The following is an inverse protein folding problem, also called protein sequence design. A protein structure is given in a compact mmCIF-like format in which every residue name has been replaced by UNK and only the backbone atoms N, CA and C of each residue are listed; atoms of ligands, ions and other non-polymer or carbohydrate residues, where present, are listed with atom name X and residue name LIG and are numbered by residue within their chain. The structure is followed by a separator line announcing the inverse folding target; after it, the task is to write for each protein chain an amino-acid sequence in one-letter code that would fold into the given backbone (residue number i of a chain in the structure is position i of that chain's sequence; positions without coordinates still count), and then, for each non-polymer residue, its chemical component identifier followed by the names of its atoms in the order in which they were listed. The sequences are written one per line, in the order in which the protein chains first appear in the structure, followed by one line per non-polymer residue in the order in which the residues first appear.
data_IF_383503347921
#
_entry.id   IF_383503347921
#
_cell.length_a   1.000
_cell.length_b   1.000
_cell.length_c   1.000
_cell.angle_alpha   90.00
_cell.angle_beta   90.00
_cell.angle_gamma   90.00
#
_symmetry.space_group_name_H-M   'P 1'
#
loop_
_entity.id
_entity.type
_entity.pdbx_description
1 polymer ?
#
# COMPACT_ATOMS: atom_id res chain seq x y z
N UNK A 1 22.10 -49.80 -7.91
CA UNK A 1 22.20 -48.33 -8.31
C UNK A 1 21.63 -47.78 -7.67
N UNK A 2 22.45 -47.02 -7.36
CA UNK A 2 21.67 -45.81 -6.67
C UNK A 2 21.16 -44.29 -7.50
N UNK A 3 20.12 -43.29 -7.73
CA UNK A 3 19.84 -42.13 -8.49
C UNK A 3 18.66 -41.71 -7.86
N UNK A 4 19.43 -40.16 -6.48
CA UNK A 4 19.84 -39.37 -6.55
C UNK A 4 18.82 -38.37 -6.92
N UNK A 5 18.90 -37.15 -5.75
CA UNK A 5 17.64 -36.61 -5.06
C UNK A 5 17.79 -35.09 -5.99
N UNK A 6 16.21 -35.05 -6.89
CA UNK A 6 15.85 -33.21 -7.90
C UNK A 6 16.15 -32.43 -6.29
N UNK A 7 17.33 -31.77 -6.07
CA UNK A 7 17.43 -30.73 -5.28
C UNK A 7 16.96 -29.46 -6.32
N UNK A 8 16.30 -28.91 -6.67
CA UNK A 8 16.37 -27.46 -7.70
C UNK A 8 16.96 -26.64 -6.33
N UNK A 9 17.85 -25.97 -7.43
CA UNK A 9 18.28 -25.26 -6.76
C UNK A 9 17.49 -23.23 -6.95
N UNK A 10 17.54 -23.20 -5.73
CA UNK A 10 16.50 -22.02 -5.50
C UNK A 10 17.91 -20.76 -4.90
N UNK A 11 18.57 -20.31 -5.94
CA UNK A 11 20.09 -19.55 -5.84
C UNK A 11 20.03 -18.29 -6.60
N UNK A 12 19.65 -16.85 -6.41
CA UNK A 12 20.38 -15.45 -7.01
C UNK A 12 19.82 -15.43 -7.77
N UNK A 13 18.44 -14.15 -7.65
CA UNK A 13 18.45 -12.73 -8.05
C UNK A 13 19.08 -11.44 -7.41
N UNK A 14 20.36 -11.50 -7.71
CA UNK A 14 20.60 -10.59 -6.88
C UNK A 14 21.68 -9.89 -8.28
N UNK A 15 20.72 -9.07 -8.85
CA UNK A 15 20.98 -8.34 -10.41
C UNK A 15 20.87 -7.19 -10.12
N UNK A 16 22.07 -5.62 -9.46
CA UNK A 16 21.59 -4.50 -9.35
C UNK A 16 20.35 -3.59 -10.46
N UNK A 17 19.80 -3.23 -9.40
CA UNK A 17 18.52 -2.03 -9.66
C UNK A 17 19.76 -0.82 -9.45
N UNK A 18 20.07 -0.91 -10.96
CA UNK A 18 20.68 0.30 -11.09
C UNK A 18 20.02 1.63 -11.55
N UNK A 19 20.13 2.67 -10.40
CA UNK A 19 19.43 3.94 -10.29
C UNK A 19 18.18 3.85 -10.87
N UNK A 20 16.65 3.76 -10.33
CA UNK A 20 15.24 4.47 -10.73
C UNK A 20 15.82 6.10 -11.31
N UNK A 21 15.56 6.69 -11.89
CA UNK A 21 14.95 8.25 -12.38
C UNK A 21 14.26 8.45 -11.07
N UNK A 22 14.84 9.43 -10.59
CA UNK A 22 13.89 10.52 -9.43
C UNK A 22 13.17 11.00 -10.40
N UNK A 23 11.65 10.77 -10.51
CA UNK A 23 10.85 11.21 -10.99
C UNK A 23 9.40 10.43 -10.87
N UNK A 24 9.37 10.28 -9.68
CA UNK A 24 7.79 10.18 -9.36
C UNK A 24 7.53 11.84 -8.83
N UNK A 25 6.71 11.98 -10.03
CA UNK A 25 6.77 13.77 -10.28
C UNK A 25 5.48 13.68 -9.19
N UNK A 26 5.59 15.03 -8.51
CA UNK A 26 4.16 15.72 -7.62
C UNK A 26 3.06 14.54 -8.10
N UNK A 27 2.51 13.98 -7.21
CA UNK A 27 0.68 13.94 -7.10
C UNK A 27 0.22 15.54 -7.30
N UNK A 28 -1.06 15.70 -8.15
CA UNK A 28 -1.89 16.72 -8.22
C UNK A 28 -1.89 17.03 -6.63
N UNK A 29 -1.52 18.54 -6.44
CA UNK A 29 -2.39 18.93 -5.24
C UNK A 29 -3.89 19.52 -5.29
N UNK A 30 -4.40 19.00 -4.93
CA UNK A 30 -5.65 19.51 -5.17
C UNK A 30 -5.83 20.58 -4.24
N UNK A 31 -5.67 21.92 -5.34
CA UNK A 31 -5.49 23.14 -4.62
C UNK A 31 -7.09 23.27 -4.75
N UNK A 32 -8.30 22.86 -3.61
CA UNK A 32 -9.18 23.42 -3.12
C UNK A 32 -9.45 24.85 -2.66
N UNK A 33 -10.23 25.86 -2.64
CA UNK A 33 -10.04 27.23 -2.19
C UNK A 33 -9.80 27.12 -0.55
N UNK A 34 -9.32 27.39 -0.03
CA UNK A 34 -8.80 27.66 1.60
C UNK A 34 -10.54 28.52 2.47
N UNK A 35 -10.99 27.48 3.30
CA UNK A 35 -11.55 28.43 4.25
C UNK A 35 -11.09 29.53 5.02
N UNK A 36 -11.63 30.59 4.81
CA UNK A 36 -11.63 32.00 5.15
C UNK A 36 -11.97 32.37 6.75
N UNK A 37 -10.82 32.12 7.79
CA UNK A 37 -11.68 32.24 9.28
C UNK A 37 -12.44 33.72 9.96
N UNK A 38 -13.41 33.22 9.55
CA UNK A 38 -14.73 34.10 10.28
C UNK A 38 -14.09 34.56 11.90
N UNK A 39 -14.09 35.43 12.48
CA UNK A 39 -14.19 36.01 13.81
C UNK A 39 -15.10 35.52 14.27
N UNK A 40 -14.88 34.89 15.65
CA UNK A 40 -15.88 34.80 16.61
C UNK A 40 -17.03 34.08 17.04
N UNK A 41 -16.32 32.98 17.30
CA UNK A 41 -17.54 31.87 18.70
C UNK A 41 -16.86 31.40 19.83
N UNK A 42 -17.05 31.98 20.93
CA UNK A 42 -16.42 31.59 21.94
C UNK A 42 -17.69 30.82 22.38
N UNK A 43 -17.45 29.41 21.97
CA UNK A 43 -18.20 28.28 23.16
C UNK A 43 -17.65 27.36 24.20
N UNK A 44 -18.17 27.90 25.32
CA UNK A 44 -17.38 26.87 26.85
C UNK A 44 -17.70 25.39 26.67
N UNK A 45 -17.27 24.50 25.69
CA UNK A 45 -17.02 23.37 25.68
C UNK A 45 -16.13 22.17 26.60
N UNK A 46 -17.16 22.31 27.57
CA UNK A 46 -16.25 21.49 29.15
C UNK A 46 -16.29 19.84 28.25
N UNK A 47 -15.73 19.48 27.32
CA UNK A 47 -15.20 18.46 27.06
C UNK A 47 -14.37 17.72 27.77
N UNK A 48 -14.97 16.69 28.87
CA UNK A 48 -14.09 15.91 29.80
C UNK A 48 -13.25 15.22 28.64
N UNK A 49 -12.33 16.04 28.83
CA UNK A 49 -10.75 15.61 27.80
C UNK A 49 -10.51 13.48 28.59
N UNK A 50 -10.69 12.62 27.10
CA UNK A 50 -10.26 11.66 27.33
C UNK A 50 -8.32 11.73 27.72
N UNK A 51 -8.41 11.09 28.75
CA UNK A 51 -6.42 10.76 28.51
C UNK A 51 -5.89 10.52 27.43
N UNK A 52 -5.38 11.56 26.96
CA UNK A 52 -4.22 11.69 25.74
C UNK A 52 -3.57 10.10 26.20
N UNK A 53 -3.53 10.06 24.76
CA UNK A 53 -2.42 8.53 24.71
C UNK A 53 -1.39 9.13 25.02
N UNK A 54 -0.61 8.16 25.47
CA UNK A 54 1.06 8.31 26.30
C UNK A 54 2.14 8.31 24.85
N UNK A 55 1.71 9.17 23.80
CA UNK A 55 3.13 9.43 23.01
C UNK A 55 3.53 10.56 22.95
N UNK A 56 4.12 11.49 24.45
CA UNK A 56 4.57 12.81 23.99
C UNK A 56 5.66 12.73 23.17
N UNK A 57 5.70 13.40 22.24
CA UNK A 57 6.39 14.18 21.44
C UNK A 57 8.00 14.03 21.25
N UNK A 58 8.38 12.52 21.57
CA UNK A 58 9.86 11.93 20.70
C UNK A 58 9.66 12.40 19.17
N UNK A 59 10.57 12.72 18.58
CA UNK A 59 11.23 12.34 17.37
C UNK A 59 11.30 10.89 17.22
N UNK A 60 10.90 10.60 16.01
CA UNK A 60 11.72 8.79 15.99
C UNK A 60 13.18 8.99 15.66
N UNK A 61 13.71 7.94 15.81
CA UNK A 61 15.33 8.01 15.38
C UNK A 61 15.74 7.67 13.91
N UNK A 62 16.47 7.77 13.52
CA UNK A 62 16.00 8.58 11.81
C UNK A 62 16.07 7.16 10.82
N UNK A 63 16.66 5.96 11.05
CA UNK A 63 16.28 5.42 10.47
C UNK A 63 14.63 4.13 11.16
N UNK A 64 14.10 4.65 12.15
CA UNK A 64 12.54 3.95 11.92
C UNK A 64 11.73 5.27 11.61
N UNK A 65 12.59 7.07 11.52
CA UNK A 65 11.86 7.61 10.58
C UNK A 65 11.77 7.16 9.27
N UNK A 66 12.49 6.57 8.42
CA UNK A 66 12.69 6.48 7.15
C UNK A 66 12.06 5.42 6.87
N UNK A 67 12.05 3.95 7.70
CA UNK A 67 11.32 2.93 8.07
C UNK A 67 9.99 3.69 7.53
N UNK A 68 9.34 4.14 8.71
CA UNK A 68 7.78 4.77 9.01
C UNK A 68 7.45 5.71 7.28
N UNK A 69 8.41 6.17 6.43
CA UNK A 69 7.74 6.99 5.88
C UNK A 69 7.53 6.24 4.73
N UNK A 70 8.96 5.03 4.65
CA UNK A 70 8.26 4.03 3.17
C UNK A 70 7.39 3.03 4.39
N UNK A 71 6.87 2.73 4.79
CA UNK A 71 5.73 2.15 5.09
C UNK A 71 4.68 2.83 4.70
N UNK A 72 4.68 4.41 5.06
CA UNK A 72 3.40 5.28 4.33
C UNK A 72 3.00 5.18 3.52
N UNK A 73 3.93 5.47 2.50
CA UNK A 73 4.29 5.62 0.59
C UNK A 73 3.44 3.85 0.52
N UNK A 74 3.62 2.79 1.69
CA UNK A 74 3.19 1.42 1.09
C UNK A 74 1.97 1.65 0.95
N UNK A 75 1.07 2.14 2.40
CA UNK A 75 0.17 2.31 2.48
C UNK A 75 -0.63 2.90 1.03
N UNK A 76 0.61 3.98 0.22
CA UNK A 76 -0.83 5.11 -0.42
C UNK A 76 -0.53 4.14 -2.06
N UNK A 77 0.41 3.50 -2.22
CA UNK A 77 0.79 2.62 -3.16
C UNK A 77 -0.53 2.05 -3.67
N UNK A 78 -1.18 1.27 -1.87
CA UNK A 78 -1.97 0.11 -1.89
C UNK A 78 -3.61 0.86 -2.21
N UNK A 79 -3.43 2.18 -1.84
CA UNK A 79 -4.50 2.91 -2.29
C UNK A 79 -4.78 2.97 -3.92
N UNK A 80 -3.81 3.41 -4.40
CA UNK A 80 -4.01 2.97 -5.69
C UNK A 80 -3.94 1.96 -6.78
N UNK A 81 -3.61 1.04 -5.96
CA UNK A 81 -4.23 -0.37 -6.28
C UNK A 81 -5.35 -0.93 -6.27
N UNK A 82 -6.20 -0.91 -4.96
CA UNK A 82 -7.24 -0.36 -4.56
C UNK A 82 -8.53 0.27 -5.45
N UNK A 83 -7.97 1.38 -5.93
CA UNK A 83 -8.65 2.48 -6.67
C UNK A 83 -8.57 1.59 -8.20
N UNK A 84 -7.45 1.32 -8.88
CA UNK A 84 -7.24 0.62 -10.00
C UNK A 84 -8.32 -0.33 -10.44
N UNK A 85 -8.29 -1.52 -9.06
CA UNK A 85 -9.12 -3.24 -9.35
C UNK A 85 -10.63 -2.67 -8.75
N UNK A 86 -11.15 -1.24 -8.45
CA UNK A 86 -11.90 -1.04 -8.71
C UNK A 86 -12.75 -0.80 -9.80
N UNK A 87 -11.71 0.21 -10.40
CA UNK A 87 -12.29 0.83 -11.60
C UNK A 87 -12.01 -0.33 -12.39
N UNK A 88 -11.65 -1.49 -12.44
CA UNK A 88 -10.99 -2.92 -13.51
C UNK A 88 -12.54 -3.81 -12.90
N UNK A 89 -12.72 -4.25 -12.10
CA UNK A 89 -14.30 -4.65 -11.62
C UNK A 89 -15.59 -3.51 -12.31
N UNK A 90 -15.37 -2.59 -11.94
CA UNK A 90 -16.53 -1.71 -13.18
C UNK A 90 -16.37 -1.82 -14.45
N UNK A 91 -15.31 -2.05 -15.01
CA UNK A 91 -15.25 -1.77 -16.49
C UNK A 91 -15.60 -3.60 -16.97
N UNK A 92 -15.24 -4.43 -16.15
CA UNK A 92 -15.82 -6.11 -16.44
C UNK A 92 -17.22 -5.94 -15.97
N UNK A 93 -17.82 -5.89 -15.71
CA UNK A 93 -19.19 -5.53 -14.90
C UNK A 93 -20.35 -4.91 -15.89
N UNK A 94 -20.03 -4.06 -16.56
CA UNK A 94 -20.38 -3.21 -17.64
C UNK A 94 -20.74 -4.16 -19.15
N UNK A 95 -20.00 -5.16 -19.02
CA UNK A 95 -20.51 -6.01 -20.27
C UNK A 95 -20.23 -6.50 -21.49
N UNK A 96 -20.41 -6.48 -22.54
CA UNK A 96 -20.19 -6.15 -24.23
C UNK A 96 -20.63 -5.04 -24.91
N UNK A 97 -21.81 -4.67 -23.89
CA UNK A 97 -23.00 -3.96 -24.22
C UNK A 97 -22.86 -2.12 -24.04
N UNK A 98 -22.04 -1.94 -22.69
CA UNK A 98 -22.14 -0.65 -21.98
C UNK A 98 -21.22 -0.08 -23.34
N UNK A 99 -21.46 0.91 -23.69
CA UNK A 99 -20.53 1.90 -24.76
C UNK A 99 -19.79 2.52 -23.58
N UNK A 100 -18.63 3.43 -23.92
CA UNK A 100 -18.09 4.23 -22.93
C UNK A 100 -18.77 5.13 -22.57
N UNK A 101 -18.62 5.06 -21.35
CA UNK A 101 -19.50 6.14 -20.31
C UNK A 101 -18.86 7.70 -20.82
N UNK A 102 -19.45 8.45 -21.62
CA UNK A 102 -19.04 9.31 -22.28
C UNK A 102 -18.68 10.57 -21.13
N UNK A 103 -17.43 10.55 -20.92
CA UNK A 103 -16.71 11.95 -20.23
C UNK A 103 -17.08 12.87 -21.78
N UNK A 104 -17.63 14.47 -21.88
CA UNK A 104 -17.88 15.11 -22.54
C UNK A 104 -16.65 14.91 -23.65
N UNK A 105 -17.07 14.10 -24.78
CA UNK A 105 -16.33 14.55 -26.18
C UNK A 105 -17.66 15.61 -26.66
N UNK A 106 -17.72 16.71 -26.67
CA UNK A 106 -17.81 18.00 -27.30
C UNK A 106 -18.07 17.48 -29.01
N UNK A 107 -18.86 17.30 -28.89
CA UNK A 107 -19.46 17.25 -30.97
C UNK A 107 -18.31 17.76 -31.81
N UNK A 108 -17.15 17.04 -32.35
CA UNK A 108 -16.49 18.08 -33.17
C UNK A 108 -15.91 17.06 -34.20
N UNK A 109 -16.45 16.64 -35.69
CA UNK A 109 -16.56 15.64 -35.97
C UNK A 109 -15.15 14.42 -36.29
N UNK A 110 -16.07 13.20 -36.40
CA UNK A 110 -15.72 12.26 -36.43
C UNK A 110 -14.61 11.76 -38.02
N UNK A 111 -13.41 11.20 -37.32
CA UNK A 111 -12.48 11.26 -38.48
C UNK A 111 -12.98 10.13 -38.89
N UNK A 112 -12.66 9.17 -40.35
CA UNK A 112 -12.66 8.02 -40.90
C UNK A 112 -12.23 6.87 -40.18
N UNK A 113 -11.61 6.93 -39.29
CA UNK A 113 -10.81 5.81 -38.54
C UNK A 113 -11.61 5.51 -36.93
N UNK A 114 -12.85 5.61 -36.88
CA UNK A 114 -12.95 5.23 -35.28
C UNK A 114 -12.95 4.01 -35.24
N UNK A 115 -11.93 3.63 -34.47
CA UNK A 115 -11.63 2.29 -33.90
C UNK A 115 -12.93 1.58 -33.49
N UNK A 116 -13.50 0.25 -33.60
CA UNK A 116 -14.06 -0.60 -33.19
C UNK A 116 -14.47 -0.24 -32.01
N UNK A 117 -15.61 -0.44 -31.39
CA UNK A 117 -16.49 -0.75 -30.12
C UNK A 117 -15.24 -1.62 -29.35
N UNK A 118 -15.08 -2.81 -29.66
CA UNK A 118 -14.38 -4.17 -29.63
C UNK A 118 -13.03 -3.72 -28.89
N UNK A 119 -12.35 -3.21 -29.61
CA UNK A 119 -10.93 -2.32 -29.95
C UNK A 119 -10.82 -1.48 -28.93
N UNK A 120 -11.59 -0.63 -28.61
CA UNK A 120 -11.67 0.30 -27.47
C UNK A 120 -11.57 0.15 -26.03
N UNK A 121 -12.25 -1.33 -26.07
CA UNK A 121 -12.82 -2.39 -24.91
C UNK A 121 -11.25 -2.88 -24.69
N UNK A 122 -11.00 -3.54 -25.39
CA UNK A 122 -9.62 -4.07 -25.73
C UNK A 122 -8.44 -3.17 -24.73
N UNK A 123 -8.35 -2.16 -25.53
CA UNK A 123 -7.41 -0.93 -25.12
C UNK A 123 -7.16 -0.32 -23.55
N UNK A 124 -8.62 -0.32 -23.04
CA UNK A 124 -9.22 0.34 -22.01
C UNK A 124 -8.93 -0.71 -21.02
N UNK A 125 -9.03 -2.04 -21.38
CA UNK A 125 -8.55 -3.08 -19.98
C UNK A 125 -7.49 -3.32 -19.67
N UNK A 126 -6.32 -3.57 -20.80
CA UNK A 126 -5.23 -3.37 -20.92
C UNK A 126 -4.43 -1.92 -20.35
N UNK A 127 -4.57 -1.03 -20.22
CA UNK A 127 -4.74 0.17 -19.81
C UNK A 127 -5.41 0.20 -18.31
N UNK A 128 -6.06 -0.71 -17.75
CA UNK A 128 -6.07 -0.34 -16.41
C UNK A 128 -5.10 -1.58 -15.61
N UNK A 129 -5.53 -2.85 -16.74
CA UNK A 129 -4.10 -3.85 -16.25
C UNK A 129 -2.91 -3.44 -16.18
N UNK A 130 -2.43 -3.07 -17.24
CA UNK A 130 -0.79 -2.30 -16.77
C UNK A 130 -1.17 -1.05 -15.84
N UNK A 131 -1.60 -0.24 -15.47
CA UNK A 131 -1.78 0.74 -14.60
C UNK A 131 -1.44 -0.41 -13.18
N UNK A 132 -2.41 -1.20 -12.92
CA UNK A 132 -2.52 -2.16 -11.56
C UNK A 132 -0.99 -3.37 -11.31
N UNK A 133 -0.58 -3.42 -13.05
CA UNK A 133 0.49 -3.71 -12.61
C UNK A 133 1.86 -3.13 -12.05
N UNK A 134 1.54 -1.95 -12.80
CA UNK A 134 2.87 -0.55 -12.50
C UNK A 134 2.90 -0.41 -11.00
N UNK A 135 1.23 -0.52 -10.30
CA UNK A 135 1.17 -0.27 -8.66
C UNK A 135 1.36 -1.65 -7.71
N UNK A 136 1.53 -2.78 -8.33
CA UNK A 136 2.24 -3.70 -7.38
C UNK A 136 3.46 -4.21 -7.65
N UNK A 137 4.09 -3.89 -8.65
CA UNK A 137 5.37 -3.82 -8.81
C UNK A 137 6.10 -2.62 -8.03
N UNK A 138 5.76 -1.53 -7.92
CA UNK A 138 6.20 -0.29 -6.99
C UNK A 138 6.03 -0.62 -5.53
N UNK A 139 4.74 -1.11 -5.53
CA UNK A 139 5.01 -2.26 -3.81
C UNK A 139 5.71 -3.23 -3.71
N UNK A 140 6.11 -3.90 -4.72
CA UNK A 140 7.05 -5.02 -4.61
C UNK A 140 8.63 -4.04 -4.07
N UNK A 141 9.02 -3.31 -4.88
CA UNK A 141 10.50 -2.65 -4.64
C UNK A 141 10.04 -2.12 -3.55
N UNK A 142 9.42 -1.20 -3.16
CA UNK A 142 9.25 -0.54 -1.53
C UNK A 142 9.21 -1.25 -0.60
N UNK A 143 8.77 -2.49 -1.02
CA UNK A 143 8.38 -3.35 0.55
C UNK A 143 9.85 -4.14 0.99
N UNK A 144 10.74 -4.65 -0.36
CA UNK A 144 12.09 -5.05 -0.50
C UNK A 144 12.75 -4.05 0.41
N UNK A 145 13.31 -2.85 -0.23
CA UNK A 145 13.72 -1.79 0.63
C UNK A 145 13.49 -1.34 1.92
N UNK A 146 12.06 -1.41 2.38
CA UNK A 146 11.74 -1.43 3.77
C UNK A 146 12.08 -2.89 4.65
N UNK A 147 12.08 -3.50 3.80
CA UNK A 147 12.71 -5.13 4.70
C UNK A 147 14.66 -5.00 4.91
N UNK A 148 15.17 -4.18 4.16
CA UNK A 148 16.15 -4.10 4.14
C UNK A 148 16.82 -3.48 4.60
N UNK A 149 16.35 -1.79 5.28
CA UNK A 149 16.70 -0.70 6.43
C UNK A 149 15.89 -1.32 7.59
N UNK A 150 14.79 -2.70 7.91
CA UNK A 150 14.45 -3.07 9.29
C UNK A 150 15.26 -3.38 10.44
N UNK A 151 15.59 -2.84 11.70
CA UNK A 151 16.56 -2.96 12.66
C UNK A 151 16.18 -4.72 12.63
N UNK A 152 17.29 -5.36 12.77
CA UNK A 152 17.25 -6.65 13.15
C UNK A 152 16.54 -7.17 14.80
N UNK A 153 15.95 -7.28 15.06
CA UNK A 153 15.39 -8.17 16.36
C UNK A 153 13.52 -6.86 16.62
N UNK A 154 13.51 -6.18 14.88
CA UNK A 154 11.96 -5.44 14.99
C UNK A 154 11.16 -6.31 15.00
N UNK A 155 10.13 -5.95 15.76
CA UNK A 155 8.57 -6.61 16.01
C UNK A 155 8.03 -7.15 14.25
N UNK A 156 8.24 -6.01 13.84
CA UNK A 156 7.76 -5.65 12.44
C UNK A 156 8.57 -6.63 10.87
N UNK A 157 9.15 -7.61 11.22
CA UNK A 157 10.01 -8.21 10.26
C UNK A 157 9.02 -9.45 9.89
N UNK A 158 8.60 -10.18 10.86
CA UNK A 158 7.43 -10.88 10.80
C UNK A 158 6.20 -10.17 10.19
N UNK A 159 6.11 -9.21 10.42
CA UNK A 159 4.77 -8.26 9.36
C UNK A 159 5.33 -7.82 8.34
N UNK A 160 6.36 -7.17 7.50
CA UNK A 160 6.88 -6.70 6.60
C UNK A 160 7.09 -7.87 5.70
N UNK A 161 7.48 -9.55 6.00
CA UNK A 161 7.93 -10.68 5.44
C UNK A 161 6.48 -11.13 4.94
N UNK A 162 5.20 -10.92 5.66
CA UNK A 162 3.94 -11.37 5.34
C UNK A 162 3.54 -10.35 4.21
N UNK A 163 3.36 -8.93 4.19
CA UNK A 163 3.33 -8.17 3.11
C UNK A 163 3.89 -9.34 1.97
N UNK A 164 5.43 -9.26 2.19
CA UNK A 164 6.18 -9.41 0.68
C UNK A 164 5.80 -10.64 0.20
N UNK A 165 5.30 -11.74 1.04
CA UNK A 165 4.96 -13.07 0.57
C UNK A 165 2.97 -12.86 -0.01
N UNK A 166 2.21 -12.46 0.80
CA UNK A 166 1.41 -11.95 -0.32
C UNK A 166 1.18 -11.16 -1.78
N UNK A 167 2.03 -10.13 -1.82
CA UNK A 167 2.70 -9.53 -3.10
C UNK A 167 3.11 -9.96 -4.35
N UNK A 168 3.49 -11.58 -3.93
CA UNK A 168 3.41 -12.53 -5.65
C UNK A 168 2.46 -13.31 -5.24
N UNK A 169 1.25 -13.24 -4.51
CA UNK A 169 0.15 -13.77 -4.89
C UNK A 169 -0.40 -12.66 -5.93
N UNK A 170 -0.50 -11.63 -5.64
CA UNK A 170 -0.89 -10.11 -5.69
C UNK A 170 -0.88 -10.17 -7.20
N UNK A 171 0.11 -10.21 -7.33
CA UNK A 171 1.23 -9.90 -8.67
C UNK A 171 0.69 -10.92 -10.11
N UNK A 172 0.56 -12.37 -9.72
CA UNK A 172 0.38 -13.72 -9.95
C UNK A 172 -1.29 -13.10 -10.86
N UNK A 173 -1.97 -13.03 -9.64
CA UNK A 173 -3.60 -12.61 -9.85
C UNK A 173 -3.61 -11.57 -11.03
N UNK A 174 -2.92 -10.20 -10.57
CA UNK A 174 -3.04 -9.54 -11.65
C UNK A 174 -2.51 -10.00 -12.75
N UNK A 175 -1.45 -10.45 -12.85
CA UNK A 175 -0.86 -10.95 -14.32
C UNK A 175 -1.96 -11.70 -15.02
N UNK A 176 -2.90 -12.14 -14.20
CA UNK A 176 -3.38 -13.47 -15.01
C UNK A 176 -5.15 -12.93 -15.40
N UNK A 177 -5.46 -12.08 -15.35
CA UNK A 177 -6.43 -10.89 -15.83
C UNK A 177 -6.66 -11.07 -17.42
N UNK A 178 -7.56 -11.65 -17.99
CA UNK A 178 -7.49 -11.41 -19.40
C UNK A 178 -8.84 -10.47 -20.46
N UNK A 179 -9.46 -9.92 -19.26
CA UNK A 179 -10.53 -9.42 -19.77
C UNK A 179 -11.39 -10.17 -19.91
N UNK A 180 -11.81 -11.37 -19.57
CA UNK A 180 -12.84 -11.94 -19.56
C UNK A 180 -13.61 -11.98 -18.07
N UNK A 181 -14.91 -11.28 -18.17
CA UNK A 181 -15.40 -11.01 -16.90
C UNK A 181 -15.99 -11.94 -16.23
N UNK A 182 -16.18 -12.80 -17.28
CA UNK A 182 -16.60 -14.90 -16.50
C UNK A 182 -15.79 -15.25 -15.37
N UNK A 183 -14.65 -14.90 -15.75
CA UNK A 183 -13.28 -15.51 -14.51
C UNK A 183 -12.66 -14.16 -14.08
N UNK A 184 -12.40 -12.94 -14.60
CA UNK A 184 -11.84 -12.16 -13.82
C UNK A 184 -12.31 -11.45 -12.79
N UNK A 185 -14.09 -11.01 -12.84
CA UNK A 185 -15.00 -10.76 -11.47
C UNK A 185 -14.14 -10.88 -10.51
N UNK A 186 -14.12 -12.16 -10.51
CA UNK A 186 -13.21 -13.58 -8.93
C UNK A 186 -12.21 -12.95 -8.75
N UNK A 187 -11.52 -12.59 -9.47
CA UNK A 187 -9.95 -12.66 -9.77
C UNK A 187 -9.52 -11.16 -9.13
N UNK A 188 -11.07 -10.11 -9.63
CA UNK A 188 -10.34 -8.53 -8.80
C UNK A 188 -10.98 -8.43 -7.81
N UNK A 189 -12.08 -9.04 -7.46
CA UNK A 189 -12.74 -8.82 -5.74
C UNK A 189 -11.85 -9.78 -5.04
N UNK A 190 -10.73 -10.77 -5.30
CA UNK A 190 -10.21 -11.59 -4.68
C UNK A 190 -8.80 -10.87 -3.98
N UNK A 191 -8.14 -10.12 -5.82
CA UNK A 191 -7.29 -8.60 -5.64
C UNK A 191 -7.54 -7.26 -4.68
N UNK A 192 -9.24 -7.29 -5.01
CA UNK A 192 -9.43 -6.06 -3.55
C UNK A 192 -9.71 -6.22 -2.19
N UNK A 193 -9.67 -7.74 -1.96
CA UNK A 193 -9.89 -7.84 -0.60
C UNK A 193 -8.27 -8.42 -0.02
N UNK A 194 -7.52 -8.81 -1.12
CA UNK A 194 -5.73 -8.96 -0.70
C UNK A 194 -5.09 -7.40 -0.47
N UNK A 195 -5.46 -6.96 -0.89
CA UNK A 195 -4.61 -5.19 -0.98
C UNK A 195 -5.45 -4.61 0.07
N UNK A 196 -6.70 -4.90 0.81
CA UNK A 196 -7.46 -4.13 1.71
C UNK A 196 -6.53 -4.96 3.04
N UNK A 197 -6.37 -6.00 2.81
CA UNK A 197 -5.67 -6.58 3.89
C UNK A 197 -4.20 -6.79 4.26
N UNK A 198 -3.58 -6.33 3.39
CA UNK A 198 -1.91 -5.76 2.83
C UNK A 198 -2.24 -4.31 3.37
N UNK A 199 -2.94 -3.58 3.15
CA UNK A 199 -2.97 -2.14 3.78
C UNK A 199 -3.33 -2.06 5.22
N UNK A 200 -4.18 -2.68 5.64
CA UNK A 200 -4.16 -3.06 6.90
C UNK A 200 -3.16 -3.91 8.04
N UNK A 201 -2.38 -4.43 7.27
CA UNK A 201 -1.34 -4.97 7.68
C UNK A 201 -0.48 -3.98 7.80
N UNK A 202 0.37 -2.97 6.89
CA UNK A 202 1.23 -2.41 7.03
C UNK A 202 0.93 -0.69 7.61
N UNK A 203 -0.66 -0.44 7.74
CA UNK A 203 -1.20 0.04 9.10
C UNK A 203 -0.33 -0.14 10.37
N UNK A 204 -0.77 -1.52 10.39
CA UNK A 204 -0.37 -2.10 11.50
C UNK A 204 1.23 -2.13 12.10
N UNK A 205 2.30 -2.44 10.69
CA UNK A 205 3.66 -2.49 10.96
C UNK A 205 3.78 -0.54 11.00
N UNK A 206 3.25 -0.23 10.67
CA UNK A 206 3.44 1.71 10.98
C UNK A 206 2.91 2.02 12.55
N UNK A 207 2.25 1.20 12.68
CA UNK A 207 2.30 1.71 14.20
C UNK A 207 2.54 0.82 15.04
N UNK A 208 3.27 -0.19 14.92
CA UNK A 208 4.03 -0.66 15.46
C UNK A 208 5.84 -0.86 15.56
N UNK A 209 6.19 0.31 14.48
CA UNK A 209 7.46 0.47 14.29
C UNK A 209 7.46 2.10 15.10
N UNK A 210 6.59 2.70 14.92
CA UNK A 210 6.10 4.28 16.10
C UNK A 210 5.74 3.94 17.60
N UNK A 211 5.98 2.90 17.88
CA UNK A 211 5.34 2.60 19.19
C UNK A 211 5.31 3.87 20.08
N UNK A 212 6.64 4.39 20.11
CA UNK A 212 7.32 5.37 21.62
C UNK A 212 7.64 6.73 20.49
N UNK A 213 7.28 6.88 19.29
CA UNK A 213 7.82 8.21 18.82
C UNK A 213 6.67 8.80 17.56
N UNK A 214 6.70 9.88 17.74
CA UNK A 214 6.04 10.26 15.81
C UNK A 214 7.28 10.71 14.88
N UNK A 215 6.54 9.84 13.25
CA UNK A 215 7.30 10.46 12.19
C UNK A 215 7.73 12.13 12.48
N UNK A 216 8.75 11.99 11.53
CA UNK A 216 9.12 13.66 11.37
C UNK A 216 7.96 14.11 10.10
N UNK A 217 8.11 12.63 8.62
CA UNK A 217 7.37 12.86 7.71
C UNK A 217 5.84 13.21 8.40
N UNK A 218 5.36 14.60 7.30
CA UNK A 218 3.74 14.73 7.58
C UNK A 218 2.82 13.73 6.69
N UNK A 219 3.72 13.08 6.23
CA UNK A 219 2.53 12.03 5.35
C UNK A 219 2.12 10.51 6.32
N UNK A 220 3.78 10.18 7.05
CA UNK A 220 3.57 9.06 8.23
C UNK A 220 2.71 9.28 9.41
N UNK A 221 3.02 10.87 9.73
CA UNK A 221 1.63 11.23 10.88
C UNK A 221 0.77 10.74 10.47
N UNK A 222 -0.02 11.49 9.37
CA UNK A 222 -1.07 11.18 8.87
C UNK A 222 -1.75 9.68 8.53
N UNK A 223 -0.84 8.92 8.21
CA UNK A 223 -1.01 7.73 8.19
C UNK A 223 -1.32 6.44 9.61
N UNK A 224 -0.49 7.00 10.66
CA UNK A 224 -0.49 6.91 11.78
C UNK A 224 -1.76 6.90 12.59
N UNK A 225 -2.17 8.46 12.63
CA UNK A 225 -3.52 9.14 12.71
C UNK A 225 -4.78 8.53 12.03
N UNK A 226 -4.33 8.12 10.80
CA UNK A 226 -5.28 7.25 10.24
C UNK A 226 -5.50 6.19 10.76
N UNK A 227 -4.70 5.17 10.75
CA UNK A 227 -4.24 3.45 11.37
C UNK A 227 -5.02 3.80 12.96
N UNK A 228 -4.79 4.65 13.56
CA UNK A 228 -5.43 4.80 14.66
C UNK A 228 -6.93 4.89 15.20
N UNK A 229 -7.00 5.74 14.03
CA UNK A 229 -8.64 6.19 13.59
C UNK A 229 -9.38 4.58 13.27
N UNK A 230 -8.74 4.15 12.30
CA UNK A 230 -9.06 2.73 12.00
C UNK A 230 -9.46 1.34 12.56
N UNK A 231 -8.86 1.80 14.57
CA UNK A 231 -9.13 1.20 15.60
C UNK A 231 -7.60 0.23 15.83
N UNK A 232 -6.77 0.49 14.40
CA UNK A 232 -5.47 -0.49 15.03
C UNK A 232 -4.88 0.21 16.00
N UNK A 233 -4.35 -0.64 16.58
CA UNK A 233 -3.46 -0.56 18.15
C UNK A 233 -1.69 -1.13 17.87
N UNK A 234 -1.06 -0.38 18.37
CA UNK A 234 0.62 -0.81 18.34
C UNK A 234 0.61 -2.05 19.18
N UNK A 235 1.18 -3.33 18.62
CA UNK A 235 1.26 -4.85 19.27
C UNK A 235 2.03 -4.32 20.37
N UNK A 236 1.25 -4.95 21.80
CA UNK A 236 1.55 -4.74 22.73
C UNK A 236 2.55 -5.78 23.46
N UNK A 237 4.16 -4.70 23.63
CA UNK A 237 5.30 -4.89 23.31
C UNK A 237 5.51 -6.41 24.88
N UNK A 238 5.98 -7.84 23.67
CA UNK A 238 6.26 -8.52 24.93
C UNK A 238 7.21 -8.09 25.78
N UNK A 239 6.80 -8.39 27.05
CA UNK A 239 7.65 -7.74 27.87
C UNK A 239 9.14 -8.92 27.79
N UNK A 240 10.26 -8.69 27.83
CA UNK A 240 11.39 -9.22 27.81
C UNK A 240 11.52 -9.59 28.83
N UNK A 241 11.40 -11.00 29.17
CA UNK A 241 11.62 -11.34 30.62
C UNK A 241 13.05 -10.90 31.11
N UNK A 242 13.58 -10.33 32.00
CA UNK A 242 14.92 -10.39 31.73
C UNK A 242 15.61 -11.83 31.79
N UNK A 243 16.36 -12.46 31.19
CA UNK A 243 17.20 -13.54 31.00
C UNK A 243 18.40 -13.45 32.57
N UNK A 244 17.64 -14.05 33.49
CA UNK A 244 18.53 -14.23 35.04
C UNK A 244 19.74 -15.01 34.29
N UNK A 245 20.70 -14.06 34.02
CA UNK A 245 22.12 -14.53 33.88
C UNK A 245 22.41 -15.62 34.96
N UNK A 246 22.77 -16.79 34.93
CA UNK A 246 23.06 -17.70 35.75
C UNK A 246 24.63 -17.52 36.51
N UNK A 247 23.71 -17.03 38.36
CA UNK A 247 25.22 -16.79 38.58
C UNK A 247 26.46 -17.46 38.61
N UNK A 248 27.84 -16.86 38.48
CA UNK A 248 29.13 -17.32 38.52
C UNK A 248 29.24 -18.05 40.12
N UNK A 249 28.84 -19.07 39.99
CA UNK A 249 29.77 -19.55 41.25
C UNK A 249 31.12 -19.59 41.40
N UNK A 250 31.92 -18.95 42.10
CA UNK A 250 33.24 -19.20 42.37
C UNK A 250 33.96 -20.35 42.47
#
# INVERSE_FOLDING_TARGET
MRSSNLAVCILTLLASVEAAPQAYGSLPVFGGPRPVPGPGSTVPSRVKALPAPAAQGRACAADIDRLASGISQNIIIQAGELSTAQSLLLFLQAGPDAGPAASNATAAESPPNAASNPDRKVAQFTALKGQLLAFVNAGVALRVSNQAITPSGSLIINGLAQVANAQQGELAMASSLSGDPTTDIATVQSLQKAFTGGRRQNGQNLLDVTQNCMPSDPTAQRTVMGALGAGLRPAVPIAVIPVSTPASTP
#
